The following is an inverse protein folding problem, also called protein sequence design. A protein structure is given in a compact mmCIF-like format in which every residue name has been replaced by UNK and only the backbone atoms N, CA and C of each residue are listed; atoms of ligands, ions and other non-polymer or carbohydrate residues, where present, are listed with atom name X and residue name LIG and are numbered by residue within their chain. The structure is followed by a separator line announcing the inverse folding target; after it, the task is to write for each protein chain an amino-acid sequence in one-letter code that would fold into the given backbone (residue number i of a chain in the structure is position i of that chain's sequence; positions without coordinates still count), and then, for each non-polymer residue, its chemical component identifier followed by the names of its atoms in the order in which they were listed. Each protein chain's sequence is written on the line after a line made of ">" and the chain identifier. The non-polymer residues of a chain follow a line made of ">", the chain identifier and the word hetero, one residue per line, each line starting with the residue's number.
data_IF_592766762666
#
_entry.id   IF_592766762666
#
_cell.length_a   1.000
_cell.length_b   1.000
_cell.length_c   1.000
_cell.angle_alpha   90.00
_cell.angle_beta   90.00
_cell.angle_gamma   90.00
#
_symmetry.space_group_name_H-M   'P 1'
#
loop_
_entity.id
_entity.type
_entity.pdbx_description
1 polymer ?
#
# COMPACT_ATOMS: atom_id res chain seq x y z
N UNK A 1 -24.13 -29.19 -24.71
CA UNK A 1 -22.96 -28.53 -23.81
C UNK A 1 -23.69 -27.61 -22.42
N UNK A 2 -23.16 -28.41 -21.22
CA UNK A 2 -23.98 -28.09 -20.23
C UNK A 2 -23.23 -26.46 -20.04
N UNK A 3 -24.57 -25.67 -20.06
CA UNK A 3 -23.77 -24.01 -19.64
C UNK A 3 -23.85 -24.75 -17.88
N UNK A 4 -22.54 -24.31 -17.26
CA UNK A 4 -22.40 -24.39 -16.01
C UNK A 4 -22.91 -22.72 -15.68
N UNK A 5 -24.02 -22.53 -15.48
CA UNK A 5 -24.29 -21.51 -14.20
C UNK A 5 -23.32 -21.37 -13.38
N UNK A 6 -23.25 -20.20 -13.25
CA UNK A 6 -21.82 -19.11 -11.88
C UNK A 6 -22.78 -19.64 -10.88
N UNK A 7 -22.31 -19.50 -9.81
CA UNK A 7 -23.30 -19.62 -8.69
C UNK A 7 -23.97 -18.61 -8.42
N UNK A 8 -25.50 -18.49 -8.55
CA UNK A 8 -26.51 -17.80 -7.87
C UNK A 8 -26.39 -16.38 -7.01
N UNK A 9 -25.45 -16.65 -6.01
CA UNK A 9 -25.24 -16.09 -4.72
C UNK A 9 -24.30 -14.78 -4.76
N UNK A 10 -23.36 -14.49 -5.82
CA UNK A 10 -22.50 -13.59 -5.30
C UNK A 10 -23.17 -12.33 -6.39
N UNK A 11 -24.20 -12.19 -7.15
CA UNK A 11 -24.73 -10.91 -7.73
C UNK A 11 -24.86 -9.99 -6.64
N UNK A 12 -25.18 -9.49 -5.69
CA UNK A 12 -26.25 -8.57 -5.55
C UNK A 12 -25.96 -8.13 -3.54
N UNK A 13 -24.76 -8.58 -3.35
CA UNK A 13 -24.26 -8.36 -1.79
C UNK A 13 -23.70 -6.62 -2.19
N UNK A 14 -24.43 -5.68 -1.92
CA UNK A 14 -23.31 -4.61 -1.76
C UNK A 14 -22.77 -4.66 -0.55
N UNK A 15 -21.51 -4.49 -0.24
CA UNK A 15 -20.81 -4.25 0.88
C UNK A 15 -19.74 -2.80 0.87
N UNK A 16 -19.54 -2.82 2.06
CA UNK A 16 -18.55 -1.23 1.96
C UNK A 16 -17.14 -2.22 2.91
N UNK A 17 -16.01 -2.04 2.44
CA UNK A 17 -14.74 -2.50 3.63
C UNK A 17 -14.80 -0.74 4.07
N UNK A 18 -15.18 -1.29 5.58
CA UNK A 18 -14.51 0.12 6.51
C UNK A 18 -13.22 0.32 6.89
N UNK A 19 -12.39 -0.78 6.52
CA UNK A 19 -10.98 -0.79 6.96
C UNK A 19 -10.76 -0.79 8.49
N UNK A 20 -11.61 -0.88 9.66
CA UNK A 20 -11.90 -1.13 11.07
C UNK A 20 -10.88 -2.24 11.39
N UNK A 21 -10.22 -3.18 10.82
CA UNK A 21 -9.24 -3.81 11.54
C UNK A 21 -7.68 -3.64 10.53
N UNK A 22 -6.98 -3.29 11.92
CA UNK A 22 -5.46 -2.54 11.50
C UNK A 22 -5.09 -3.65 11.00
N UNK A 23 -3.90 -3.31 9.95
CA UNK A 23 -2.65 -4.84 9.39
C UNK A 23 -1.95 -4.13 9.07
N UNK A 24 -0.68 -4.58 9.28
CA UNK A 24 0.54 -4.31 9.15
C UNK A 24 1.06 -4.21 7.43
N UNK A 25 1.61 -3.40 6.97
CA UNK A 25 2.17 -2.95 5.36
C UNK A 25 2.29 -4.02 5.03
N UNK A 26 1.82 -4.73 4.06
CA UNK A 26 2.23 -5.72 3.11
C UNK A 26 1.61 -7.26 3.59
N UNK A 27 0.44 -6.88 4.68
CA UNK A 27 -0.39 -8.10 4.64
C UNK A 27 -1.62 -7.76 4.41
N UNK A 28 -1.71 -6.65 3.97
CA UNK A 28 -3.51 -6.57 3.49
C UNK A 28 -4.16 -6.99 2.65
N UNK A 29 -3.30 -7.21 1.35
CA UNK A 29 -3.52 -8.52 0.13
C UNK A 29 -3.92 -9.66 0.45
N UNK A 30 -4.83 -10.41 0.76
CA UNK A 30 -5.42 -12.08 0.91
C UNK A 30 -6.26 -11.73 2.23
N UNK A 31 -6.62 -10.95 2.62
CA UNK A 31 -7.09 -10.24 4.35
C UNK A 31 -8.66 -10.45 3.72
N UNK A 32 -9.81 -10.42 4.79
CA UNK A 32 -11.00 -9.91 4.68
C UNK A 32 -11.19 -9.04 5.45
N UNK A 33 -12.26 -7.99 4.84
CA UNK A 33 -12.96 -7.02 5.37
C UNK A 33 -14.27 -7.73 6.08
N UNK A 34 -14.53 -6.62 6.80
CA UNK A 34 -15.74 -7.35 8.13
C UNK A 34 -17.12 -7.59 7.77
N UNK A 35 -17.42 -7.54 6.31
CA UNK A 35 -18.52 -8.15 5.48
C UNK A 35 -18.03 -9.33 4.61
N UNK A 36 -16.40 -9.85 4.89
CA UNK A 36 -16.20 -11.01 4.85
C UNK A 36 -15.48 -11.05 3.53
N UNK A 37 -15.30 -9.82 2.50
CA UNK A 37 -15.17 -9.52 1.14
C UNK A 37 -13.46 -9.57 1.22
N UNK A 38 -12.98 -10.72 0.06
CA UNK A 38 -11.22 -10.50 0.04
C UNK A 38 -10.71 -9.68 0.05
N UNK A 39 -9.37 -9.04 0.01
CA UNK A 39 -8.77 -8.13 0.17
C UNK A 39 -8.14 -8.22 -1.32
N UNK A 40 -8.39 -8.44 -2.54
CA UNK A 40 -7.31 -8.57 -3.78
C UNK A 40 -6.59 -7.51 -4.01
N UNK A 41 -5.69 -7.87 -5.24
CA UNK A 41 -4.99 -6.91 -5.49
C UNK A 41 -3.24 -7.17 -5.90
N UNK A 42 -2.00 -5.98 -5.72
CA UNK A 42 -1.11 -6.16 -6.17
C UNK A 42 -0.25 -5.35 -4.97
N UNK A 43 0.52 -5.52 -3.96
CA UNK A 43 1.13 -4.94 -3.52
C UNK A 43 3.26 -5.18 -3.43
N UNK A 44 3.51 -4.83 -4.62
CA UNK A 44 4.75 -5.45 -4.93
C UNK A 44 6.10 -5.32 -4.12
N UNK A 45 6.00 -3.74 -3.19
CA UNK A 45 6.90 -3.46 -2.24
C UNK A 45 6.30 -3.80 -0.93
N UNK A 46 5.60 -4.18 -0.55
CA UNK A 46 4.54 -4.75 0.72
C UNK A 46 4.19 -3.27 1.46
N UNK A 47 3.75 -2.37 0.74
CA UNK A 47 3.75 -0.91 1.39
C UNK A 47 2.21 -0.70 1.88
N UNK A 48 1.13 -1.58 1.33
CA UNK A 48 -0.49 -1.88 2.28
C UNK A 48 -0.48 -2.14 3.08
N UNK A 49 -1.17 -0.82 3.75
CA UNK A 49 -1.18 -1.52 5.03
C UNK A 49 -3.49 -0.80 5.55
N UNK A 50 -3.59 -1.21 6.70
CA UNK A 50 -4.79 -0.55 7.38
C UNK A 50 -3.97 0.05 8.59
N UNK A 51 -4.83 1.04 8.85
CA UNK A 51 -4.06 1.55 10.00
C UNK A 51 -5.19 2.91 10.47
N UNK A 52 -6.22 3.00 11.38
CA UNK A 52 -7.16 3.86 12.10
C UNK A 52 -7.73 3.91 10.99
N UNK A 53 -8.79 2.81 10.43
CA UNK A 53 -10.28 2.91 9.62
C UNK A 53 -9.90 3.14 8.00
N UNK A 54 -8.58 3.35 8.05
CA UNK A 54 -8.25 3.42 6.68
C UNK A 54 -7.16 2.75 5.87
N UNK A 55 -7.50 2.54 4.66
CA UNK A 55 -6.26 1.85 3.75
C UNK A 55 -5.02 2.72 3.73
N UNK A 56 -3.73 2.30 3.75
CA UNK A 56 -2.57 3.04 3.57
C UNK A 56 -1.89 2.66 2.25
N UNK A 57 -1.91 3.61 1.31
CA UNK A 57 -0.66 3.11 0.38
C UNK A 57 0.27 4.14 0.14
N UNK A 58 1.27 3.74 0.90
CA UNK A 58 2.65 4.26 0.98
C UNK A 58 3.12 4.64 -0.59
N UNK A 59 3.72 5.33 -0.79
CA UNK A 59 4.50 5.86 -2.00
C UNK A 59 5.47 4.68 -2.49
N UNK A 60 5.46 4.17 -3.81
CA UNK A 60 6.79 2.99 -4.27
C UNK A 60 7.75 4.29 -4.04
N UNK A 61 8.89 3.27 -3.91
CA UNK A 61 10.20 3.77 -4.36
C UNK A 61 10.55 3.59 -5.60
N UNK A 62 9.56 2.36 -6.12
CA UNK A 62 10.05 2.67 -7.66
C UNK A 62 9.03 2.46 -8.42
N UNK A 63 8.51 4.03 -8.64
CA UNK A 63 6.73 4.63 -9.28
C UNK A 63 6.60 3.43 -10.65
N UNK A 64 5.65 2.87 -10.62
CA UNK A 64 4.93 2.25 -12.03
C UNK A 64 3.82 2.24 -12.22
N UNK A 65 3.16 1.67 -12.64
CA UNK A 65 2.01 1.56 -12.68
C UNK A 65 1.49 -0.19 -12.66
N UNK A 66 0.34 -0.62 -11.67
CA UNK A 66 0.00 -1.81 -11.49
C UNK A 66 0.94 -2.29 -10.46
N UNK A 67 1.87 -1.66 -10.18
CA UNK A 67 2.73 -1.75 -8.75
C UNK A 67 2.10 -2.35 -7.26
N UNK A 68 0.64 -1.41 -7.36
CA UNK A 68 0.40 -0.72 -6.00
C UNK A 68 -1.11 -1.17 -6.25
N UNK A 69 -1.86 -1.76 -5.41
CA UNK A 69 -3.30 -1.48 -6.00
C UNK A 69 -4.33 -2.62 -5.27
N UNK A 70 -5.52 -2.60 -4.33
CA UNK A 70 -6.48 -3.46 -4.35
C UNK A 70 -7.77 -3.33 -4.44
N UNK A 71 -8.40 -4.82 -4.96
CA UNK A 71 -9.15 -4.75 -5.77
C UNK A 71 -10.26 -5.86 -5.19
N UNK A 72 -11.73 -6.06 -5.12
CA UNK A 72 -12.52 -6.65 -4.77
C UNK A 72 -13.65 -7.36 -6.22
N UNK A 73 -14.11 -8.78 -6.01
CA UNK A 73 -14.66 -9.44 -6.49
C UNK A 73 -14.19 -10.50 -7.52
N UNK A 74 -14.62 -10.94 -8.39
CA UNK A 74 -15.08 -10.84 -9.61
C UNK A 74 -16.32 -10.11 -9.32
N UNK A 75 -16.71 -9.08 -10.18
CA UNK A 75 -18.04 -8.50 -10.81
C UNK A 75 -18.17 -8.41 -12.41
N UNK A 76 -19.53 -8.77 -12.62
CA UNK A 76 -19.74 -8.25 -13.57
C UNK A 76 -20.54 -7.33 -14.26
N UNK A 77 -20.10 -6.85 -15.80
CA UNK A 77 -19.94 -5.31 -15.69
C UNK A 77 -21.62 -5.33 -16.02
N UNK A 78 -22.37 -4.31 -15.23
CA UNK A 78 -24.17 -4.40 -15.37
C UNK A 78 -24.47 -3.03 -15.43
N UNK A 79 -25.63 -2.07 -16.18
CA UNK A 79 -25.85 -1.16 -16.13
C UNK A 79 -26.36 -0.82 -14.66
N UNK A 80 -25.60 0.57 -14.33
CA UNK A 80 -26.28 0.81 -13.07
C UNK A 80 -24.72 0.17 -12.18
N UNK A 81 -24.35 -1.04 -12.07
CA UNK A 81 -22.72 -0.79 -11.04
C UNK A 81 -22.21 0.34 -10.66
N UNK A 82 -22.12 0.72 -9.56
CA UNK A 82 -20.58 2.04 -9.95
C UNK A 82 -20.07 1.27 -8.67
N UNK A 83 -18.75 1.82 -8.62
CA UNK A 83 -17.36 1.93 -7.99
C UNK A 83 -17.41 3.29 -7.36
N UNK A 84 -17.44 3.68 -5.93
CA UNK A 84 -17.47 4.82 -5.15
C UNK A 84 -15.69 4.58 -4.25
N UNK A 85 -14.72 5.92 -4.35
CA UNK A 85 -14.14 5.84 -3.48
C UNK A 85 -13.68 7.00 -3.17
N UNK A 86 -13.17 7.19 -1.82
CA UNK A 86 -13.31 8.61 -1.11
C UNK A 86 -11.55 8.60 -0.31
N UNK A 87 -11.49 9.30 -1.17
CA UNK A 87 -9.70 9.49 -1.34
C UNK A 87 -9.11 10.31 -0.29
N UNK A 88 -8.56 10.17 0.41
CA UNK A 88 -7.95 11.46 1.03
C UNK A 88 -6.28 11.19 1.22
N UNK A 89 -5.93 12.19 0.24
CA UNK A 89 -4.54 12.71 -0.09
C UNK A 89 -4.05 13.10 1.14
N UNK A 90 -3.19 12.42 2.44
CA UNK A 90 -2.32 13.31 2.84
C UNK A 90 -1.25 14.07 2.83
N UNK A 91 -0.85 15.53 2.68
CA UNK A 91 -0.54 16.07 1.60
C UNK A 91 1.12 15.79 1.40
N UNK A 92 1.37 14.85 -0.03
CA UNK A 92 1.78 14.35 -0.48
C UNK A 92 2.24 15.60 -1.73
N UNK A 93 3.68 16.40 -1.20
CA UNK A 93 3.83 17.50 -1.87
C UNK A 93 4.42 16.69 -2.62
N UNK A 94 3.45 17.02 -4.32
CA UNK A 94 3.84 16.78 -5.41
C UNK A 94 5.10 16.87 -6.14
N UNK A 95 6.32 16.22 -5.61
CA UNK A 95 7.53 15.86 -6.22
C UNK A 95 7.41 14.90 -7.43
N UNK A 96 8.19 15.84 -8.86
CA UNK A 96 8.55 14.77 -9.90
C UNK A 96 9.94 13.87 -9.19
N UNK A 97 9.40 12.77 -8.65
CA UNK A 97 10.62 11.79 -8.51
C UNK A 97 11.12 11.59 -9.51
N UNK A 98 12.93 12.42 -9.65
CA UNK A 98 13.91 12.25 -10.10
C UNK A 98 14.14 10.68 -9.67
N UNK A 99 14.78 10.02 -10.37
CA UNK A 99 15.42 8.49 -10.40
C UNK A 99 16.74 8.87 -9.59
N UNK A 100 17.13 9.22 -8.71
CA UNK A 100 18.74 9.31 -7.97
C UNK A 100 19.15 7.87 -7.75
N UNK A 101 20.26 7.61 -8.02
CA UNK A 101 21.30 6.92 -7.92
C UNK A 101 21.26 6.44 -6.51
N UNK A 102 22.10 5.26 -5.98
CA UNK A 102 21.99 4.76 -4.92
C UNK A 102 22.24 5.68 -3.57
N UNK A 103 23.57 6.74 -4.39
CA UNK A 103 24.80 7.23 -3.76
C UNK A 103 23.82 8.67 -3.18
N UNK A 104 22.86 9.04 -4.12
CA UNK A 104 22.39 10.17 -4.13
C UNK A 104 21.45 10.10 -2.75
N UNK A 105 20.53 8.75 -3.12
CA UNK A 105 19.68 8.29 -1.96
C UNK A 105 20.60 8.45 -0.70
N UNK A 106 21.38 7.85 -0.03
CA UNK A 106 22.36 7.48 0.60
C UNK A 106 22.49 9.05 1.38
N UNK A 107 22.84 10.11 0.75
CA UNK A 107 23.60 11.26 1.01
C UNK A 107 22.66 12.11 1.52
N UNK A 108 21.26 11.94 0.52
CA UNK A 108 19.86 12.27 0.84
C UNK A 108 19.60 12.19 2.69
N UNK A 109 19.56 10.73 2.55
CA UNK A 109 18.80 10.11 3.49
C UNK A 109 19.81 10.50 5.13
N UNK A 110 20.91 10.68 4.74
CA UNK A 110 22.18 11.77 5.66
C UNK A 110 22.37 13.20 6.50
N UNK A 111 21.75 13.71 5.20
CA UNK A 111 21.74 15.30 6.11
C UNK A 111 20.03 15.22 5.82
N UNK A 112 18.93 14.74 5.93
CA UNK A 112 17.60 14.88 6.32
C UNK A 112 17.29 16.70 6.09
N UNK A 113 15.96 16.47 6.27
CA UNK A 113 14.96 17.53 6.74
C UNK A 113 16.09 18.10 7.56
N UNK A 114 16.32 19.29 7.45
CA UNK A 114 17.08 20.27 8.62
C UNK A 114 16.70 20.37 10.05
N UNK A 115 15.68 19.77 10.08
CA UNK A 115 15.12 19.38 11.61
C UNK A 115 16.24 18.33 12.47
N UNK A 116 16.60 17.25 12.35
CA UNK A 116 17.44 16.60 12.78
C UNK A 116 18.60 16.13 12.80
N UNK A 117 19.86 16.12 14.09
CA UNK A 117 21.69 15.91 13.79
C UNK A 117 21.66 14.51 13.28
N UNK A 118 22.53 14.23 12.59
CA UNK A 118 22.84 12.96 11.85
C UNK A 118 23.22 11.65 12.89
N UNK A 119 23.42 11.52 14.30
CA UNK A 119 24.23 10.96 15.35
C UNK A 119 22.76 10.85 15.99
N UNK A 120 21.68 11.05 16.29
CA UNK A 120 20.63 11.14 16.97
C UNK A 120 19.56 10.25 16.16
N UNK A 121 19.65 10.54 14.49
CA UNK A 121 18.87 9.63 14.04
C UNK A 121 19.52 7.99 13.68
N UNK A 122 20.54 8.09 14.04
CA UNK A 122 21.68 6.98 13.71
C UNK A 122 20.63 6.14 15.26
N UNK A 123 21.21 6.82 15.94
CA UNK A 123 20.81 6.16 17.63
C UNK A 123 19.35 5.78 17.14
N UNK A 124 18.02 6.87 16.82
CA UNK A 124 16.70 6.31 16.89
C UNK A 124 16.87 4.40 16.09
N UNK A 125 17.66 4.51 14.75
CA UNK A 125 18.00 3.15 13.63
C UNK A 125 18.31 2.61 14.46
N UNK A 126 18.96 2.33 15.91
CA UNK A 126 19.33 1.42 16.63
C UNK A 126 18.21 1.12 17.65
N UNK A 127 17.30 1.80 18.01
CA UNK A 127 16.07 1.72 19.12
C UNK A 127 15.22 1.39 18.75
N UNK A 128 14.24 1.63 17.42
CA UNK A 128 12.74 1.32 16.95
C UNK A 128 12.91 0.17 16.46
N UNK A 129 10.96 0.06 16.33
CA UNK A 129 10.35 -1.22 15.34
C UNK A 129 10.90 -0.69 14.15
N UNK A 130 11.40 0.59 13.37
CA UNK A 130 11.54 1.11 12.23
C UNK A 130 12.74 0.38 11.65
N UNK A 131 13.53 -0.52 12.55
CA UNK A 131 14.70 -0.96 11.56
C UNK A 131 14.14 -1.91 10.29
N UNK A 132 13.47 -2.91 10.70
CA UNK A 132 12.92 -3.71 9.36
C UNK A 132 12.28 -2.76 8.19
N UNK A 133 11.88 -1.79 8.67
CA UNK A 133 11.12 -0.76 7.28
C UNK A 133 12.38 -0.15 6.78
N UNK A 134 13.07 0.58 7.43
CA UNK A 134 14.90 1.02 6.97
C UNK A 134 15.34 -0.27 5.74
N UNK A 135 16.02 -1.42 7.00
CA UNK A 135 16.53 -2.46 6.23
C UNK A 135 15.57 -2.88 5.26
N UNK A 136 14.53 -3.35 5.01
CA UNK A 136 14.21 -3.48 3.59
C UNK A 136 14.07 -2.44 2.60
N UNK A 137 14.06 -1.19 2.88
CA UNK A 137 14.07 0.05 1.51
C UNK A 137 15.48 0.05 1.41
N UNK A 138 16.56 -0.50 1.93
CA UNK A 138 17.83 -0.67 2.02
C UNK A 138 18.19 -1.21 0.74
N UNK A 139 17.55 -2.71 1.50
CA UNK A 139 18.23 -3.99 0.49
C UNK A 139 17.28 -3.93 -0.39
N UNK A 140 16.10 -3.13 -0.68
CA UNK A 140 15.18 -2.66 -1.98
C UNK A 140 16.30 -2.04 -3.27
N UNK A 141 16.94 -0.92 -2.20
CA UNK A 141 17.84 -0.25 -2.70
C UNK A 141 18.86 -0.72 -4.07
N UNK A 142 19.75 -1.67 -2.92
CA UNK A 142 20.65 -2.35 -3.27
C UNK A 142 20.17 -3.34 -4.34
N UNK A 143 19.41 -3.76 -4.63
CA UNK A 143 18.68 -5.07 -5.55
C UNK A 143 18.14 -4.02 -6.92
N UNK A 144 17.57 -3.04 -6.81
CA UNK A 144 17.11 -2.03 -8.18
C UNK A 144 18.16 -1.78 -8.94
#
# INVERSE_FOLDING_TARGET
>A
MQQLNPPENLVNKSFTDSFSDNCCAGKTIGTKSSSGAVRKGIDVEKLIGIDNGALRLQPLLKPAWGRQGIAYGPYTRTNGLAFGVFLSNGHNTSQTERIEPLTERLHRWMIGPETDKPAKRLLRWTSSQGKSRMLRKLLWWIRS
#
